data_IF_265023448796
#
_entry.id   IF_265023448796
#
_cell.length_a   1.000
_cell.length_b   1.000
_cell.length_c   1.000
_cell.angle_alpha   90.00
_cell.angle_beta   90.00
_cell.angle_gamma   90.00
#
_symmetry.space_group_name_H-M   'P 1'
#
loop_
_entity.id
_entity.type
_entity.pdbx_description
1 polymer ?
2 non-polymer ?
3 water ?
#
# COMPACT_ATOMS: atom_id res chain seq x y z
N UNK A 1 1.33 4.02 -2.53
CA UNK A 1 0.73 2.82 -3.10
C UNK A 1 0.03 2.05 -1.98
N UNK A 2 -0.96 1.29 -2.38
CA UNK A 2 -1.71 0.47 -1.42
C UNK A 2 -2.23 -0.76 -2.12
N UNK A 3 -2.15 -1.88 -1.39
CA UNK A 3 -2.58 -3.20 -1.85
C UNK A 3 -3.35 -3.86 -0.73
N UNK A 4 -3.80 -5.10 -0.99
CA UNK A 4 -4.62 -5.74 0.03
C UNK A 4 -3.95 -6.05 1.34
N UNK A 5 -2.64 -6.17 1.32
CA UNK A 5 -1.87 -6.44 2.53
C UNK A 5 -1.05 -5.26 3.01
N UNK A 6 -1.28 -4.06 2.51
CA UNK A 6 -0.69 -2.85 3.06
C UNK A 6 0.04 -2.10 1.98
N UNK A 7 1.02 -1.32 2.40
CA UNK A 7 1.70 -0.46 1.43
C UNK A 7 2.24 0.77 2.11
N UNK A 8 2.17 1.89 1.39
CA UNK A 8 2.55 3.20 1.84
C UNK A 8 3.34 3.86 0.70
N UNK A 9 3.81 5.09 0.97
CA UNK A 9 4.64 5.76 -0.01
C UNK A 9 3.93 6.07 -1.33
N UNK A 10 2.60 6.14 -1.30
CA UNK A 10 1.84 6.43 -2.51
C UNK A 10 1.05 5.24 -3.01
X LIG B 1 4.57 -0.50 -5.72
X LIG B 1 5.08 -1.06 -7.09
X LIG B 1 5.63 0.94 -5.57
X LIG B 1 5.49 -1.50 -4.54
X LIG B 1 5.70 1.22 -4.61
X LIG B 1 5.23 1.67 -6.09
X LIG B 1 6.54 0.71 -5.93
X LIG B 1 5.87 -2.28 -5.00
X LIG B 1 4.88 -1.81 -3.84
X LIG B 1 6.21 -0.96 -4.16
#
# INVERSE_FOLDING_TARGET
>A
FKFGGFEFGG
>B hetero
1 DMS S O C1 C2 H11 H12 H13 H21 H22 H23
#
